data_IF_664896507602
#
_entry.id   IF_664896507602
#
_cell.length_a   1.000
_cell.length_b   1.000
_cell.length_c   1.000
_cell.angle_alpha   90.00
_cell.angle_beta   90.00
_cell.angle_gamma   90.00
#
_symmetry.space_group_name_H-M   'P 1'
#
loop_
_entity.id
_entity.type
_entity.pdbx_description
1 polymer ?
#
# COMPACT_ATOMS: atom_id res chain seq x y z
N UNK A 1 -15.00 6.32 3.43
CA UNK A 1 -13.88 7.33 3.37
C UNK A 1 -13.74 7.58 1.76
N UNK A 2 -14.20 6.78 0.68
CA UNK A 2 -14.77 7.51 -0.82
C UNK A 2 -15.86 8.47 -0.72
N UNK A 3 -16.27 8.53 -0.45
CA UNK A 3 -17.12 9.48 -0.24
C UNK A 3 -16.93 11.18 0.05
N UNK A 4 -16.07 10.97 0.94
CA UNK A 4 -15.07 12.26 1.68
C UNK A 4 -13.56 12.58 0.82
N UNK A 5 -13.92 11.62 -0.76
CA UNK A 5 -12.45 12.29 -1.76
C UNK A 5 -11.71 11.17 -1.41
N UNK A 6 -11.29 10.28 -0.15
CA UNK A 6 -10.60 8.93 -0.20
C UNK A 6 -9.85 8.11 -1.33
N UNK A 7 -8.98 7.62 -1.95
CA UNK A 7 -8.37 6.98 -2.30
C UNK A 7 -7.89 5.60 -1.01
N UNK A 8 -8.74 4.08 -1.43
CA UNK A 8 -7.97 3.31 -0.34
C UNK A 8 -6.91 2.44 -1.07
N UNK A 9 -5.80 2.67 -0.31
CA UNK A 9 -4.68 2.01 -1.13
C UNK A 9 -4.50 0.53 0.12
N UNK A 10 -4.20 -0.39 -0.41
CA UNK A 10 -3.79 -1.91 0.35
C UNK A 10 -2.17 -1.38 0.19
N UNK A 11 -1.18 -1.77 1.00
CA UNK A 11 0.14 -2.28 1.10
C UNK A 11 -0.11 -3.83 1.01
N UNK A 12 -0.28 -5.02 -0.09
CA UNK A 12 -0.54 -5.57 -0.17
C UNK A 12 0.00 -6.63 -1.54
N UNK A 13 0.70 -7.63 -1.47
CA UNK A 13 1.29 -8.13 -2.91
C UNK A 13 0.36 -9.73 -3.67
N UNK A 14 -0.31 -9.06 -4.20
CA UNK A 14 -1.65 -9.53 -5.21
C UNK A 14 -1.39 -9.79 -6.57
N UNK A 15 -1.58 -10.57 -7.97
CA UNK A 15 -1.25 -10.68 -9.03
C UNK A 15 -1.66 -9.29 -9.93
N UNK A 16 -2.23 -8.48 -9.45
CA UNK A 16 -2.61 -7.19 -10.13
C UNK A 16 -2.20 -5.84 -9.63
N UNK A 17 -1.05 -6.29 -8.14
CA UNK A 17 -0.98 -5.09 -7.70
C UNK A 17 0.48 -4.15 -8.21
N UNK A 18 0.66 -2.42 -7.97
CA UNK A 18 1.22 -2.00 -8.79
C UNK A 18 2.48 -1.63 -7.65
N UNK A 19 3.96 -1.87 -8.59
CA UNK A 19 4.89 -1.78 -7.40
C UNK A 19 5.13 -0.27 -7.12
N UNK A 20 5.59 -0.26 -5.80
CA UNK A 20 5.72 1.06 -5.16
C UNK A 20 6.18 1.72 -5.64
N UNK A 21 7.33 1.21 -5.90
CA UNK A 21 8.26 2.26 -6.35
C UNK A 21 7.99 3.32 -7.97
N UNK A 22 7.19 2.57 -8.29
CA UNK A 22 6.16 3.07 -9.79
C UNK A 22 4.95 3.87 -9.40
N UNK A 23 4.17 3.71 -8.27
CA UNK A 23 2.69 3.92 -7.72
C UNK A 23 2.87 5.48 -6.73
N UNK A 24 2.12 6.35 -7.88
CA UNK A 24 1.84 7.38 -7.88
C UNK A 24 0.59 8.05 -6.42
N UNK A 25 1.02 8.46 -5.08
CA UNK A 25 0.32 8.84 -4.46
C UNK A 25 -0.86 10.22 -4.75
N UNK A 26 -2.18 9.37 -4.27
CA UNK A 26 -3.13 10.70 -4.23
C UNK A 26 -3.06 11.17 -2.70
N UNK A 27 -3.53 12.66 -2.92
CA UNK A 27 -3.06 13.53 -1.90
C UNK A 27 -3.85 12.97 -0.08
N UNK A 28 -4.90 12.80 -0.92
CA UNK A 28 -5.99 11.91 0.12
C UNK A 28 -5.94 10.36 0.23
N UNK A 29 -5.01 9.81 0.52
CA UNK A 29 -4.80 8.37 0.64
C UNK A 29 -5.20 8.11 1.88
N UNK A 30 -5.75 6.43 1.94
CA UNK A 30 -6.11 5.56 3.32
C UNK A 30 -5.06 4.65 3.19
N UNK A 31 -4.14 4.23 3.81
CA UNK A 31 -3.43 3.28 3.66
C UNK A 31 -4.03 1.46 4.47
N UNK A 32 -4.31 1.06 4.01
CA UNK A 32 -4.93 -0.29 4.78
C UNK A 32 -3.55 -1.46 3.84
N UNK A 33 -2.90 -2.13 5.86
CA UNK A 33 -2.40 -2.98 6.26
C UNK A 33 -2.83 -4.12 6.57
N UNK A 34 -2.35 -5.09 5.92
CA UNK A 34 -2.92 -6.69 6.42
C UNK A 34 -2.49 -7.16 7.73
N UNK A 35 -2.47 -7.91 8.36
CA UNK A 35 -2.34 -9.09 9.64
C UNK A 35 -1.19 -9.63 9.43
N UNK A 36 -0.23 -9.57 10.48
CA UNK A 36 1.55 -10.34 10.23
C UNK A 36 1.34 -11.55 9.70
N UNK A 37 -0.04 -12.08 9.78
CA UNK A 37 0.09 -13.82 9.49
C UNK A 37 -0.52 -13.72 8.18
N UNK A 38 -1.95 -13.06 8.06
CA UNK A 38 -3.44 -13.81 6.82
C UNK A 38 -3.44 -12.46 5.69
N UNK A 39 -2.11 -11.34 6.37
CA UNK A 39 -2.43 -10.32 5.12
C UNK A 39 -3.74 -9.48 5.58
N UNK A 40 -3.91 -8.99 3.85
CA UNK A 40 -5.47 -8.57 3.97
C UNK A 40 -6.34 -9.41 3.74
N UNK A 41 -7.57 -9.36 4.38
CA UNK A 41 -8.56 -10.29 3.95
C UNK A 41 -9.16 -10.30 2.32
N UNK A 42 -9.38 -10.98 1.85
CA UNK A 42 -10.28 -11.22 0.78
C UNK A 42 -11.38 -10.15 0.34
N UNK A 43 -11.88 -9.87 1.23
CA UNK A 43 -13.33 -9.02 1.52
C UNK A 43 -12.90 -7.68 1.57
N UNK A 44 -11.84 -7.50 2.01
CA UNK A 44 -11.23 -5.92 2.28
C UNK A 44 -10.64 -5.49 0.88
N UNK A 45 -9.47 -6.92 0.26
CA UNK A 45 -9.16 -6.05 -0.63
C UNK A 45 -10.29 -6.08 -2.04
N UNK A 46 -11.51 -6.78 -2.17
CA UNK A 46 -12.42 -6.14 -2.87
C UNK A 46 -12.97 -4.96 -2.99
N UNK A 47 -12.77 -4.51 -1.60
CA UNK A 47 -13.24 -2.75 -1.08
C UNK A 47 -12.36 -1.43 -1.57
N UNK A 48 -11.03 -2.52 -1.80
CA UNK A 48 -10.15 -1.27 -2.13
C UNK A 48 -9.84 -0.47 -3.24
N UNK A 49 -9.46 0.74 -3.70
CA UNK A 49 -9.03 1.16 -5.08
C UNK A 49 -7.95 0.76 -5.37
N UNK A 50 -6.76 0.37 -5.24
CA UNK A 50 -5.86 0.04 -5.85
C UNK A 50 -5.01 -1.12 -4.45
N UNK A 51 -4.23 -1.91 -4.93
CA UNK A 51 -3.58 -2.54 -4.03
C UNK A 51 -2.00 -2.49 -5.04
N UNK A 52 -0.93 -2.06 -4.09
CA UNK A 52 0.14 -1.46 -4.33
C UNK A 52 0.91 -2.76 -3.20
N UNK A 53 2.40 -3.14 -4.17
CA UNK A 53 2.97 -3.62 -3.16
C UNK A 53 4.83 -3.30 -3.53
N UNK A 54 5.61 -4.13 -2.03
CA UNK A 54 6.49 -3.48 -2.18
C UNK A 54 7.74 -5.17 -2.80
N UNK A 55 7.96 -4.59 -4.06
CA UNK A 55 8.89 -5.72 -5.31
C UNK A 55 9.84 -5.69 -4.31
N UNK A 56 10.12 -7.18 -4.06
CA UNK A 56 11.22 -7.79 -3.31
C UNK A 56 11.83 -8.57 -4.43
N UNK A 57 13.38 -8.87 -4.14
CA UNK A 57 14.07 -9.65 -4.70
C UNK A 57 14.80 -10.70 -3.73
N UNK A 58 14.22 -12.19 -3.71
CA UNK A 58 15.25 -12.69 -2.80
C UNK A 58 13.75 -14.21 -2.61
N UNK A 59 13.85 -14.94 -1.86
CA UNK A 59 12.94 -16.25 -1.26
C UNK A 59 11.87 -15.49 -0.58
N UNK A 60 11.93 -15.00 0.32
CA UNK A 60 11.10 -14.07 1.85
C UNK A 60 9.97 -14.03 0.85
N UNK A 61 9.35 -14.37 1.65
CA UNK A 61 7.41 -14.39 1.46
C UNK A 61 6.78 -12.72 1.60
N UNK A 62 7.93 -12.15 2.45
CA UNK A 62 7.06 -10.42 2.78
C UNK A 62 7.89 -10.06 3.78
N UNK A 63 8.03 -9.00 3.62
CA UNK A 63 8.52 -8.11 4.98
C UNK A 63 7.92 -7.69 5.73
N UNK A 64 8.15 -7.49 6.83
CA UNK A 64 6.94 -7.23 8.02
C UNK A 64 6.56 -6.18 7.75
N UNK A 65 5.09 -6.29 8.21
CA UNK A 65 4.22 -5.33 8.74
C UNK A 65 4.47 -4.13 8.73
N UNK A 66 5.07 -3.73 9.57
CA UNK A 66 5.31 -2.25 10.56
C UNK A 66 6.61 -1.34 9.19
N UNK A 67 7.25 -2.17 9.13
CA UNK A 67 8.45 -1.92 8.05
C UNK A 67 7.91 -1.98 6.31
N UNK A 68 7.05 -2.81 5.99
CA UNK A 68 6.13 -2.19 5.14
C UNK A 68 5.30 -0.87 5.12
N UNK A 69 4.50 -0.67 6.32
CA UNK A 69 4.08 0.80 6.35
C UNK A 69 4.75 1.85 6.69
N UNK A 70 5.96 1.64 7.17
CA UNK A 70 7.09 2.65 7.17
C UNK A 70 7.47 3.08 5.66
N UNK A 71 8.02 1.97 5.10
CA UNK A 71 8.18 2.22 3.10
C UNK A 71 6.97 3.24 2.72
N UNK A 72 5.39 2.85 2.94
CA UNK A 72 4.74 3.55 2.46
C UNK A 72 4.58 5.02 2.75
N UNK A 73 4.74 5.03 4.02
CA UNK A 73 4.16 6.57 4.69
C UNK A 73 5.65 7.25 4.15
N UNK A 74 6.69 6.61 3.90
CA UNK A 74 7.51 7.26 3.30
C UNK A 74 7.76 7.76 2.26
N UNK A 75 7.46 6.72 1.10
CA UNK A 75 7.41 7.31 -0.06
C UNK A 75 6.21 8.43 -0.31
N UNK A 76 5.14 8.08 0.43
CA UNK A 76 3.85 9.30 0.46
C UNK A 76 4.07 10.51 0.70
N UNK A 77 5.06 11.00 1.65
CA UNK A 77 5.83 11.82 2.65
C UNK A 77 6.41 12.46 1.17
N UNK A 78 7.80 11.67 0.51
CA UNK A 78 8.42 12.12 -0.23
C UNK A 78 7.46 12.83 -1.35
N UNK A 79 6.62 12.15 -2.02
CA UNK A 79 5.72 12.24 -3.12
C UNK A 79 4.86 13.34 -2.85
N UNK A 80 4.25 14.26 -1.66
CA UNK A 80 3.48 14.91 -1.10
C UNK A 80 4.09 15.94 -0.56
N UNK A 81 4.52 15.61 0.58
CA UNK A 81 4.82 16.40 1.97
C UNK A 81 6.34 17.23 1.38
N UNK A 82 7.26 16.76 0.52
CA UNK A 82 8.86 17.20 0.43
C UNK A 82 9.03 17.05 -1.08
N UNK A 83 7.61 17.21 -2.09
CA UNK A 83 7.76 17.23 -3.46
C UNK A 83 7.72 19.38 -3.68
N UNK A 84 8.15 19.73 -3.59
CA UNK A 84 8.27 21.46 -3.54
C UNK A 84 7.52 21.42 -5.16
#
# INVERSE_FOLDING_TARGET
MRKKGYTVVAAEQTTDSVPLHKYKFPLKTVLLLGDEKEGVPVQLLRNVDQTVEIEQLGQTRSLNVHVSAALFIAKYAEQILFSD
#
